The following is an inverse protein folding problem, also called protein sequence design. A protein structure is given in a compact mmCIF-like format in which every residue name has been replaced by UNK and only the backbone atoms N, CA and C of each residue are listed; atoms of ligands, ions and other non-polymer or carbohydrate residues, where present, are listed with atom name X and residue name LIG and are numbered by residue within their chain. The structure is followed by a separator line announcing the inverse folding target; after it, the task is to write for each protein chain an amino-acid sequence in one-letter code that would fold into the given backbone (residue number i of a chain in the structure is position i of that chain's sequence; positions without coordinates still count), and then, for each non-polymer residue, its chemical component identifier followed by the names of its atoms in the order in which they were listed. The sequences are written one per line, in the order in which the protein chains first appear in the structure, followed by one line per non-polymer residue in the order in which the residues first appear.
data_IF_907119768214
#
_entry.id   IF_907119768214
#
_cell.length_a   1.000
_cell.length_b   1.000
_cell.length_c   1.000
_cell.angle_alpha   90.00
_cell.angle_beta   90.00
_cell.angle_gamma   90.00
#
_symmetry.space_group_name_H-M   'P 1'
#
loop_
_entity.id
_entity.type
_entity.pdbx_description
1 polymer ?
#
# COMPACT_ATOMS: atom_id res chain seq x y z
N UNK A 1 4.99 11.39 26.77
CA UNK A 1 3.82 11.59 25.95
C UNK A 1 3.48 10.17 25.02
N UNK A 2 2.22 10.09 25.08
CA UNK A 2 1.83 8.93 24.56
C UNK A 2 2.37 9.15 22.75
N UNK A 3 2.94 7.93 22.03
CA UNK A 3 3.02 7.94 20.50
C UNK A 3 1.78 8.15 19.62
N UNK A 4 1.81 9.74 19.10
CA UNK A 4 0.95 9.97 18.03
C UNK A 4 1.00 8.60 17.11
N UNK A 5 -0.32 8.25 16.93
CA UNK A 5 -0.25 6.99 15.97
C UNK A 5 -1.27 7.76 14.77
N UNK A 6 -0.79 7.58 13.60
CA UNK A 6 -1.50 8.11 11.80
C UNK A 6 -2.01 6.90 11.55
N UNK A 7 -3.61 7.38 11.13
CA UNK A 7 -4.09 6.32 10.94
C UNK A 7 -4.15 6.32 8.75
N UNK A 8 -3.85 5.26 8.65
CA UNK A 8 -3.85 4.89 7.06
C UNK A 8 -5.15 4.15 6.67
N UNK A 9 -5.33 3.83 5.50
CA UNK A 9 -6.85 3.40 4.89
C UNK A 9 -6.10 2.25 4.83
N UNK A 10 -7.20 1.50 4.44
CA UNK A 10 -7.21 -0.36 4.23
C UNK A 10 -6.62 -0.61 2.22
N UNK A 11 -7.87 -1.78 2.35
CA UNK A 11 -7.74 -1.93 1.12
C UNK A 11 -8.11 -1.63 0.17
N UNK A 12 -7.38 -1.41 -1.20
CA UNK A 12 -7.82 -0.48 -2.36
C UNK A 12 -8.15 -1.21 -3.60
N UNK A 13 -7.21 -2.39 -3.69
CA UNK A 13 -7.65 -2.90 -5.22
C UNK A 13 -8.81 -4.17 -5.06
N UNK A 14 -9.14 -4.64 -3.37
CA UNK A 14 -10.04 -5.80 -3.00
C UNK A 14 -11.21 -4.84 -2.89
N UNK A 15 -11.84 -4.12 -2.25
CA UNK A 15 -12.65 -3.18 -2.33
C UNK A 15 -13.17 -2.51 -3.67
N UNK A 16 -12.27 -2.31 -4.45
CA UNK A 16 -12.80 -1.56 -5.86
C UNK A 16 -13.20 -2.84 -6.98
N UNK A 17 -12.73 -3.96 -7.11
CA UNK A 17 -13.48 -5.34 -6.93
C UNK A 17 -14.69 -5.04 -6.55
N UNK A 18 -14.64 -5.43 -5.60
CA UNK A 18 -16.16 -5.31 -4.80
C UNK A 18 -17.13 -4.46 -4.86
N UNK A 19 -16.62 -3.53 -5.38
CA UNK A 19 -17.70 -2.09 -5.51
C UNK A 19 -17.63 -2.73 -7.34
N UNK A 20 -16.98 -3.02 -7.99
CA UNK A 20 -17.39 -3.10 -9.85
C UNK A 20 -18.28 -4.33 -9.65
N UNK A 21 -18.30 -5.22 -8.80
CA UNK A 21 -19.29 -6.66 -9.12
C UNK A 21 -20.56 -6.26 -8.33
N UNK A 22 -20.66 -5.27 -7.55
CA UNK A 22 -21.76 -4.83 -6.78
C UNK A 22 -22.81 -3.94 -7.68
N UNK A 23 -22.02 -3.38 -8.97
CA UNK A 23 -22.39 -2.36 -9.97
C UNK A 23 -22.52 -3.23 -11.50
N UNK A 24 -22.27 -4.14 -11.29
CA UNK A 24 -21.99 -5.45 -12.68
C UNK A 24 -21.31 -4.63 -13.85
N UNK A 25 -20.07 -4.21 -12.95
CA UNK A 25 -18.91 -4.03 -14.01
C UNK A 25 -17.62 -5.62 -13.59
N UNK A 26 -17.40 -5.52 -14.81
CA UNK A 26 -16.78 -6.79 -14.91
C UNK A 26 -15.53 -6.17 -14.03
N UNK A 27 -14.67 -7.48 -14.29
CA UNK A 27 -13.20 -7.72 -13.35
C UNK A 27 -11.99 -7.35 -13.98
N UNK A 28 -11.72 -6.15 -14.03
CA UNK A 28 -10.07 -5.56 -14.68
C UNK A 28 -9.43 -5.24 -13.37
N UNK A 29 -8.47 -4.70 -14.29
CA UNK A 29 -6.85 -4.25 -13.37
C UNK A 29 -7.57 -3.15 -12.65
N UNK A 30 -7.52 -3.20 -11.92
CA UNK A 30 -8.05 -1.56 -10.91
C UNK A 30 -7.78 -0.28 -10.86
N UNK A 31 -6.58 -0.18 -11.73
CA UNK A 31 -6.24 1.16 -11.99
C UNK A 31 -6.90 1.51 -13.60
N UNK A 32 -7.46 0.64 -14.00
CA UNK A 32 -8.37 0.81 -14.70
C UNK A 32 -9.30 1.91 -14.60
N UNK A 33 -9.86 1.76 -13.47
CA UNK A 33 -11.27 2.56 -12.85
C UNK A 33 -11.06 3.77 -12.63
N UNK A 34 -9.39 4.16 -12.75
CA UNK A 34 -8.95 5.72 -12.60
C UNK A 34 -9.59 6.50 -13.73
N UNK A 35 -9.73 5.64 -14.48
CA UNK A 35 -9.95 6.06 -16.01
C UNK A 35 -11.86 6.05 -16.02
N UNK A 36 -12.17 4.79 -16.24
CA UNK A 36 -13.49 4.17 -16.61
C UNK A 36 -14.49 4.03 -16.00
N UNK A 37 -13.97 4.38 -14.43
CA UNK A 37 -14.91 4.35 -13.72
C UNK A 37 -14.50 5.13 -12.09
N UNK A 38 -14.04 6.35 -12.44
CA UNK A 38 -14.01 7.18 -11.30
C UNK A 38 -14.30 7.79 -10.03
N UNK A 39 -15.72 7.44 -10.76
CA UNK A 39 -16.72 7.33 -9.60
C UNK A 39 -16.36 6.44 -8.25
N UNK A 40 -15.84 5.37 -8.48
CA UNK A 40 -15.35 4.14 -7.78
C UNK A 40 -14.58 4.36 -6.55
N UNK A 41 -12.68 5.06 -7.46
CA UNK A 41 -12.10 6.17 -6.36
C UNK A 41 -12.54 6.88 -5.53
N UNK A 42 -13.79 7.43 -6.23
CA UNK A 42 -13.99 8.96 -5.26
C UNK A 42 -14.47 8.24 -4.04
N UNK A 43 -15.90 6.97 -4.50
CA UNK A 43 -16.30 6.93 -3.32
C UNK A 43 -15.35 6.21 -2.01
N UNK A 44 -14.21 5.16 -2.96
CA UNK A 44 -13.68 4.42 -1.85
C UNK A 44 -12.72 5.59 -1.29
N UNK A 45 -12.25 6.90 -1.66
CA UNK A 45 -11.51 7.55 -1.19
C UNK A 45 -12.62 8.00 0.25
N UNK A 46 -14.10 8.74 0.08
CA UNK A 46 -14.58 9.19 0.68
C UNK A 46 -15.37 8.08 1.47
N UNK A 47 -15.26 6.93 1.76
CA UNK A 47 -15.19 5.90 2.82
C UNK A 47 -14.03 6.10 4.05
N UNK A 48 -12.84 6.13 3.50
CA UNK A 48 -11.59 6.01 4.37
C UNK A 48 -11.92 7.27 4.96
N UNK A 49 -12.07 8.63 4.28
CA UNK A 49 -12.28 9.45 4.61
C UNK A 49 -13.00 9.78 5.73
N UNK A 50 -14.41 8.96 5.89
CA UNK A 50 -15.86 9.08 6.73
C UNK A 50 -15.34 8.25 7.90
N UNK A 51 -14.52 7.29 8.15
CA UNK A 51 -13.77 6.78 9.03
C UNK A 51 -12.53 7.20 9.72
N UNK A 52 -12.38 8.40 9.18
CA UNK A 52 -10.71 9.28 10.20
C UNK A 52 -9.70 8.92 9.54
N UNK A 53 -9.59 7.98 8.55
CA UNK A 53 -8.18 8.58 7.84
C UNK A 53 -7.29 9.28 7.83
N UNK A 54 -6.33 9.54 8.04
CA UNK A 54 -4.93 10.68 8.18
C UNK A 54 -4.30 10.72 6.96
N UNK A 55 -4.31 9.64 6.69
CA UNK A 55 -3.60 9.51 4.96
C UNK A 55 -4.70 8.34 3.80
N UNK A 56 -4.77 8.97 3.36
CA UNK A 56 -4.91 7.22 1.92
C UNK A 56 -4.18 7.25 0.70
N UNK A 57 -4.61 6.21 0.52
CA UNK A 57 -3.63 6.02 -0.83
C UNK A 57 -4.09 5.88 -2.30
N UNK A 58 -3.82 6.61 -3.00
CA UNK A 58 -4.08 6.36 -4.62
C UNK A 58 -4.37 5.31 -5.05
N UNK A 59 -5.38 4.92 -5.90
CA UNK A 59 -5.41 3.89 -6.62
C UNK A 59 -4.11 3.71 -7.74
N UNK A 60 -3.00 3.68 -7.68
CA UNK A 60 -2.06 3.32 -8.54
C UNK A 60 -0.84 2.60 -8.11
N UNK A 61 -1.21 1.18 -7.66
CA UNK A 61 -0.60 0.44 -6.98
C UNK A 61 0.50 -0.31 -8.28
N UNK A 62 -0.32 -0.85 -9.58
CA UNK A 62 0.04 -1.51 -10.70
C UNK A 62 -0.18 -1.20 -11.73
N UNK A 63 0.25 0.47 -11.49
CA UNK A 63 -0.46 1.67 -13.07
C UNK A 63 1.06 2.15 -13.18
N UNK A 64 1.88 0.49 -13.52
CA UNK A 64 3.06 1.27 -13.94
C UNK A 64 2.86 0.77 -15.81
N UNK A 65 4.26 1.45 -16.20
CA UNK A 65 3.90 1.14 -17.76
C UNK A 65 3.81 -0.18 -18.34
N UNK A 66 4.61 -1.05 -18.07
CA UNK A 66 4.38 -2.67 -19.17
C UNK A 66 2.92 -2.96 -18.69
N UNK A 67 2.36 -2.56 -17.15
CA UNK A 67 1.31 -3.37 -17.03
C UNK A 67 -0.32 -2.50 -17.89
N UNK A 68 0.44 -1.08 -17.98
CA UNK A 68 -0.68 -0.34 -18.40
C UNK A 68 -0.59 -0.74 -20.10
N UNK A 69 0.15 -0.35 -20.85
CA UNK A 69 0.52 -0.87 -21.98
C UNK A 69 0.08 -2.34 -22.78
N UNK A 70 0.34 -3.39 -21.53
CA UNK A 70 0.06 -4.74 -21.71
C UNK A 70 -1.62 -4.53 -22.28
N UNK A 71 -2.51 -4.22 -21.79
CA UNK A 71 -3.91 -4.13 -21.45
C UNK A 71 -4.79 -2.99 -21.41
N UNK A 72 -4.15 -2.09 -21.93
CA UNK A 72 -4.65 -0.90 -22.41
C UNK A 72 -4.18 0.09 -23.35
N UNK A 73 -5.05 1.34 -24.19
CA UNK A 73 -4.45 2.24 -24.71
C UNK A 73 -3.90 3.26 -23.85
N UNK A 74 -3.95 3.02 -22.71
CA UNK A 74 -4.03 4.86 -22.48
C UNK A 74 -2.20 4.98 -22.06
N UNK A 75 -2.23 5.85 -21.39
CA UNK A 75 -1.08 6.55 -20.75
C UNK A 75 -0.36 6.11 -19.41
N UNK A 76 0.37 6.13 -18.85
CA UNK A 76 0.84 6.28 -17.09
C UNK A 76 0.16 7.29 -16.73
N UNK A 77 0.62 8.10 -17.18
CA UNK A 77 -0.01 9.58 -17.04
C UNK A 77 -1.17 9.76 -16.87
N UNK A 78 -2.29 9.31 -17.82
CA UNK A 78 -3.80 9.56 -17.80
C UNK A 78 -4.09 8.58 -16.40
N UNK A 79 -3.52 7.55 -16.26
CA UNK A 79 -4.09 6.40 -14.99
C UNK A 79 -3.83 7.22 -13.92
N UNK A 80 -2.43 7.46 -13.79
CA UNK A 80 -2.03 7.86 -12.30
C UNK A 80 -2.75 8.97 -11.99
N UNK A 81 -2.54 10.04 -13.51
CA UNK A 81 -3.48 11.45 -12.74
C UNK A 81 -4.70 11.45 -12.38
N UNK A 82 -6.01 10.00 -13.39
CA UNK A 82 -6.57 9.93 -12.98
C UNK A 82 -7.12 9.47 -11.64
N UNK A 83 -6.50 8.89 -10.97
CA UNK A 83 -6.74 8.09 -9.70
C UNK A 83 -6.59 9.63 -8.66
N UNK A 84 -5.21 10.02 -8.72
CA UNK A 84 -5.10 11.43 -7.91
C UNK A 84 -6.00 12.39 -8.06
N UNK A 85 -6.50 12.93 -9.22
CA UNK A 85 -7.58 14.08 -9.42
C UNK A 85 -9.01 13.43 -8.95
N UNK A 86 -9.20 12.23 -9.16
CA UNK A 86 -10.07 11.18 -8.47
C UNK A 86 -10.16 11.50 -6.89
N UNK A 87 -9.75 11.36 -6.38
CA UNK A 87 -9.11 11.35 -4.69
C UNK A 87 -9.40 12.55 -4.03
N UNK A 88 -8.44 13.42 -5.07
CA UNK A 88 -8.10 15.01 -4.46
C UNK A 88 -9.09 15.45 -4.37
N UNK A 89 -10.05 15.74 -4.98
CA UNK A 89 -11.44 15.74 -5.63
C UNK A 89 -12.13 15.67 -4.38
N UNK A 90 -12.18 14.34 -3.95
CA UNK A 90 -12.89 14.54 -2.36
C UNK A 90 -11.97 15.07 -1.04
N UNK A 91 -10.83 15.08 -0.99
CA UNK A 91 -10.00 15.49 -0.08
C UNK A 91 -9.71 16.65 -0.16
N UNK A 92 -10.08 17.21 -1.07
CA UNK A 92 -10.08 19.17 -0.64
C UNK A 92 -10.22 19.92 0.26
N UNK A 93 -9.82 20.64 0.93
CA UNK A 93 -10.16 21.05 1.95
C UNK A 93 -10.43 20.67 3.30
N UNK A 94 -9.82 18.88 3.62
CA UNK A 94 -10.13 18.12 4.58
C UNK A 94 -8.67 18.73 5.11
N UNK A 95 -7.63 18.55 5.09
CA UNK A 95 -6.21 18.24 5.59
C UNK A 95 -5.34 17.02 5.51
N UNK A 96 -6.34 15.96 5.31
CA UNK A 96 -6.04 14.60 4.96
C UNK A 96 -5.17 14.59 3.86
N UNK A 97 -3.88 13.60 3.42
CA UNK A 97 -2.92 13.66 2.83
C UNK A 97 -3.17 12.03 1.42
N UNK A 98 -2.62 12.76 0.14
CA UNK A 98 -3.10 11.95 -0.63
C UNK A 98 -1.52 10.84 -0.72
N UNK A 99 -1.72 10.22 -0.44
CA UNK A 99 -0.11 8.99 -0.86
C UNK A 99 -0.84 8.05 -1.92
N UNK A 100 0.71 8.60 -3.11
CA UNK A 100 1.14 7.97 -4.40
C UNK A 100 1.36 6.96 -3.77
N UNK A 101 0.97 5.42 -4.47
CA UNK A 101 1.05 4.07 -4.24
C UNK A 101 1.81 3.48 -5.08
N UNK A 102 3.02 2.70 -4.77
CA UNK A 102 4.11 1.82 -5.91
C UNK A 102 3.67 0.49 -5.41
N UNK A 103 3.84 -0.13 -6.88
CA UNK A 103 4.50 -1.54 -6.20
C UNK A 103 5.32 -2.04 -7.09
N UNK A 104 5.27 -3.38 -6.96
CA UNK A 104 6.40 -4.32 -7.32
C UNK A 104 6.34 -3.86 -8.90
N UNK A 105 7.28 -3.99 -9.76
CA UNK A 105 7.11 -4.78 -10.93
C UNK A 105 7.03 -6.04 -11.49
N UNK A 106 6.03 -6.73 -12.21
CA UNK A 106 6.02 -8.42 -12.87
C UNK A 106 7.47 -8.95 -13.39
N UNK A 107 8.43 -7.74 -13.59
CA UNK A 107 9.38 -8.43 -14.27
C UNK A 107 10.23 -8.37 -13.20
N UNK A 108 11.34 -9.09 -12.97
CA UNK A 108 12.52 -9.25 -12.31
C UNK A 108 13.69 -8.67 -12.61
N UNK A 109 14.47 -7.80 -11.54
CA UNK A 109 15.80 -7.37 -11.83
C UNK A 109 16.99 -8.60 -12.21
N UNK A 110 18.06 -7.77 -12.90
CA UNK A 110 18.98 -9.08 -12.58
C UNK A 110 19.32 -9.27 -11.06
N UNK A 111 19.81 -10.89 -10.81
CA UNK A 111 20.35 -11.30 -11.78
C UNK A 111 19.56 -12.42 -11.30
N UNK A 112 17.82 -12.38 -10.94
CA UNK A 112 17.05 -12.71 -11.14
C UNK A 112 16.00 -12.41 -12.18
N UNK A 113 16.09 -11.58 -12.80
CA UNK A 113 15.46 -11.54 -14.50
C UNK A 113 16.64 -10.99 -14.99
N UNK A 114 15.70 -10.51 -16.43
CA UNK A 114 16.52 -9.75 -17.83
C UNK A 114 16.14 -8.03 -17.26
N UNK A 115 15.92 -7.77 -16.38
CA UNK A 115 15.30 -5.94 -16.27
C UNK A 115 16.38 -5.60 -15.88
N UNK A 116 17.35 -4.28 -16.29
CA UNK A 116 18.20 -3.26 -15.71
C UNK A 116 17.54 -2.36 -14.82
N UNK A 117 18.86 -1.95 -13.92
CA UNK A 117 18.10 -0.73 -12.76
C UNK A 117 17.54 0.32 -13.61
N UNK A 118 18.22 0.58 -14.32
CA UNK A 118 17.87 1.82 -15.18
C UNK A 118 16.30 1.98 -16.18
N UNK A 119 16.09 0.42 -16.52
CA UNK A 119 14.67 0.55 -17.06
C UNK A 119 13.86 0.49 -16.13
N UNK A 120 14.23 0.17 -14.50
CA UNK A 120 13.62 -0.25 -13.20
C UNK A 120 13.35 1.13 -12.97
N UNK A 121 14.59 2.23 -12.58
CA UNK A 121 14.20 3.38 -12.04
C UNK A 121 13.26 3.99 -13.32
N UNK A 122 13.11 4.48 -14.40
CA UNK A 122 12.55 4.57 -15.47
C UNK A 122 11.31 4.53 -15.68
N UNK A 123 10.67 3.18 -15.63
CA UNK A 123 9.15 2.66 -15.08
C UNK A 123 8.82 3.58 -14.03
N UNK A 124 9.45 3.54 -12.80
CA UNK A 124 9.17 4.35 -11.50
C UNK A 124 9.11 5.36 -11.71
N UNK A 125 10.05 6.17 -12.29
CA UNK A 125 9.76 7.79 -12.54
C UNK A 125 8.88 8.30 -13.66
N UNK A 126 8.13 7.36 -14.29
CA UNK A 126 6.82 7.69 -15.31
C UNK A 126 5.63 7.49 -14.24
N UNK A 127 5.58 7.32 -13.34
CA UNK A 127 4.51 6.71 -12.43
C UNK A 127 4.73 8.10 -11.34
N UNK A 128 6.10 8.70 -10.81
CA UNK A 128 6.34 9.35 -10.16
C UNK A 128 5.89 10.45 -10.68
N UNK A 129 6.73 11.01 -12.04
CA UNK A 129 6.32 12.29 -12.46
C UNK A 129 4.60 12.78 -12.79
N UNK A 130 3.87 11.54 -13.09
CA UNK A 130 2.16 12.09 -12.96
C UNK A 130 1.52 11.73 -12.13
N UNK A 131 1.99 11.49 -10.75
CA UNK A 131 1.49 11.59 -9.09
C UNK A 131 1.44 12.70 -8.85
N UNK A 132 2.93 13.27 -8.26
CA UNK A 132 3.51 14.18 -7.89
C UNK A 132 2.99 15.35 -9.09
N UNK A 133 2.69 15.77 -10.17
CA UNK A 133 2.57 16.62 -10.77
C UNK A 133 1.32 16.83 -10.38
N UNK A 134 0.41 15.59 -10.46
CA UNK A 134 -1.34 15.63 -9.85
C UNK A 134 -1.26 16.06 -8.99
N UNK A 135 -0.20 16.51 -7.99
CA UNK A 135 -0.50 16.49 -6.58
C UNK A 135 -0.58 15.57 -5.74
N UNK A 136 -0.10 14.42 -5.67
CA UNK A 136 0.34 13.54 -4.75
C UNK A 136 0.80 14.45 -3.17
N UNK A 137 0.73 14.07 -2.04
CA UNK A 137 1.16 14.40 -0.72
C UNK A 137 2.57 13.93 -0.12
N UNK A 138 2.29 12.40 -0.60
CA UNK A 138 3.67 11.91 -0.08
C UNK A 138 3.45 10.38 -1.01
N UNK A 139 4.49 9.54 -0.68
CA UNK A 139 5.03 8.11 -1.38
C UNK A 139 5.35 6.86 -0.84
N UNK A 140 4.32 5.90 -0.70
CA UNK A 140 4.59 4.86 -0.48
C UNK A 140 4.75 3.75 -1.25
N UNK A 141 6.04 3.21 -0.83
CA UNK A 141 6.60 2.34 -1.99
C UNK A 141 6.10 0.69 -1.10
N UNK A 142 5.29 -0.10 -1.87
CA UNK A 142 4.81 -1.07 -0.81
C UNK A 142 4.65 -2.44 -1.62
N UNK A 143 4.70 -3.60 -0.85
CA UNK A 143 4.30 -5.13 -0.93
C UNK A 143 5.67 -5.45 -2.00
N UNK A 144 6.68 -5.10 -1.47
CA UNK A 144 7.87 -5.74 -2.19
C UNK A 144 8.59 -6.34 -1.70
N UNK A 145 8.84 -8.11 -2.45
CA UNK A 145 9.36 -9.06 -2.28
C UNK A 145 11.10 -9.28 -2.18
N UNK A 146 10.81 -7.97 -3.12
CA UNK A 146 12.84 -7.75 -3.66
C UNK A 146 13.08 -6.72 -3.09
N UNK A 147 14.40 -6.74 -2.39
CA UNK A 147 14.62 -5.52 -1.63
C UNK A 147 15.76 -4.85 -2.36
N UNK A 148 16.37 -5.41 -3.79
CA UNK A 148 16.90 -4.19 -4.46
C UNK A 148 16.23 -3.44 -5.30
N UNK A 149 14.41 -4.23 -6.35
CA UNK A 149 13.60 -3.44 -6.86
C UNK A 149 13.33 -2.38 -6.03
N UNK A 150 12.81 -2.66 -4.91
CA UNK A 150 12.60 -1.99 -3.85
C UNK A 150 13.49 -0.35 -3.39
N UNK A 151 14.85 -0.62 -3.77
CA UNK A 151 15.62 0.40 -3.31
C UNK A 151 15.54 1.06 -4.76
N UNK A 152 15.87 0.76 -5.66
CA UNK A 152 15.99 1.50 -7.24
C UNK A 152 14.72 2.63 -7.04
N UNK A 153 13.24 1.64 -6.48
CA UNK A 153 12.07 2.43 -6.73
C UNK A 153 12.02 3.78 -5.48
N UNK A 154 12.31 3.29 -4.88
CA UNK A 154 13.19 4.42 -3.10
C UNK A 154 14.21 5.32 -3.71
N UNK A 155 15.55 5.31 -4.15
CA UNK A 155 16.27 6.33 -5.09
C UNK A 155 15.51 7.08 -5.62
N UNK A 156 14.48 6.59 -6.82
CA UNK A 156 13.88 7.32 -7.51
C UNK A 156 12.80 8.27 -6.93
N UNK A 157 12.16 7.63 -5.99
CA UNK A 157 11.25 8.42 -5.53
C UNK A 157 11.67 9.73 -4.66
N UNK A 158 12.79 9.31 -3.76
CA UNK A 158 13.63 10.49 -3.20
C UNK A 158 13.90 11.98 -4.46
N UNK A 159 14.03 11.89 -5.48
CA UNK A 159 14.28 12.80 -6.50
C UNK A 159 13.17 13.90 -6.15
N UNK A 160 12.29 13.74 -5.99
CA UNK A 160 10.75 14.43 -6.02
C UNK A 160 10.56 15.47 -4.69
N UNK A 161 11.42 14.74 -3.90
CA UNK A 161 11.25 15.88 -2.82
C UNK A 161 10.13 15.53 -1.87
N UNK A 162 9.02 14.86 -1.81
CA UNK A 162 8.07 14.71 -1.23
C UNK A 162 8.70 13.09 0.62
N UNK A 163 8.00 13.33 1.34
CA UNK A 163 7.98 11.90 2.28
C UNK A 163 7.84 10.51 1.53
N UNK A 164 8.78 9.77 1.62
CA UNK A 164 9.00 8.45 1.31
C UNK A 164 8.79 7.51 2.53
N UNK A 165 7.85 6.71 2.40
CA UNK A 165 7.77 5.67 2.78
C UNK A 165 7.71 4.38 2.01
N UNK A 166 8.33 3.43 3.18
CA UNK A 166 8.65 1.81 2.37
C UNK A 166 8.23 0.71 3.01
N UNK A 167 7.21 -0.12 2.63
CA UNK A 167 6.99 -1.26 3.14
C UNK A 167 7.13 -2.38 2.77
N UNK A 168 8.11 -3.22 3.12
CA UNK A 168 8.13 -4.66 2.46
C UNK A 168 6.90 -5.86 2.80
N UNK A 169 7.35 -7.04 2.28
CA UNK A 169 6.30 -8.11 2.26
C UNK A 169 7.06 -9.29 2.60
N UNK A 170 6.97 -9.90 4.14
CA UNK A 170 7.48 -10.87 4.77
C UNK A 170 7.04 -12.15 4.59
N UNK A 171 7.37 -13.30 4.64
CA UNK A 171 6.46 -14.51 5.03
C UNK A 171 6.77 -14.58 6.97
N UNK A 172 5.93 -15.83 7.05
CA UNK A 172 5.98 -16.26 8.25
C UNK A 172 7.44 -16.29 9.12
N UNK A 173 8.48 -16.95 8.71
CA UNK A 173 10.12 -17.07 8.86
C UNK A 173 10.80 -15.53 9.20
N UNK A 174 10.04 -14.69 8.97
CA UNK A 174 10.72 -13.53 9.33
C UNK A 174 11.26 -12.86 8.08
N UNK A 175 11.33 -13.56 6.61
CA UNK A 175 12.36 -12.82 5.49
C UNK A 175 11.30 -12.73 4.29
N UNK A 176 11.53 -12.18 3.62
CA UNK A 176 11.30 -12.05 2.21
C UNK A 176 11.09 -13.13 1.51
N UNK A 177 10.01 -12.81 0.44
CA UNK A 177 10.24 -14.20 -0.74
C UNK A 177 11.79 -14.32 -1.59
N UNK A 178 12.65 -13.54 -1.79
CA UNK A 178 14.23 -13.34 -2.07
C UNK A 178 14.82 -13.62 -1.08
N UNK A 179 14.36 -13.79 0.58
CA UNK A 179 15.07 -13.98 1.58
C UNK A 179 16.00 -13.15 2.49
N UNK A 180 15.55 -11.90 2.21
CA UNK A 180 16.15 -10.68 3.08
C UNK A 180 15.61 -10.82 4.21
N UNK A 181 16.48 -10.29 5.19
CA UNK A 181 16.25 -10.27 6.76
C UNK A 181 15.26 -8.80 6.40
N UNK A 182 14.60 -8.39 8.23
CA UNK A 182 14.15 -7.11 8.55
C UNK A 182 15.97 -6.64 8.43
N UNK A 183 16.72 -6.86 9.23
CA UNK A 183 17.87 -6.42 9.22
C UNK A 183 18.63 -6.04 7.82
N UNK A 184 18.39 -6.84 6.81
CA UNK A 184 18.42 -6.57 5.62
C UNK A 184 18.13 -5.25 4.44
N UNK A 185 16.73 -5.36 5.48
CA UNK A 185 15.40 -4.12 4.47
C UNK A 185 15.76 -2.58 5.72
N UNK A 186 16.86 -2.94 6.37
CA UNK A 186 17.05 -1.59 7.43
C UNK A 186 18.73 -1.08 6.72
N UNK A 187 19.13 -2.24 6.42
CA UNK A 187 20.80 -1.82 6.18
C UNK A 187 20.45 -0.73 5.32
N UNK A 188 19.24 -1.35 3.96
CA UNK A 188 19.58 -0.95 2.41
C UNK A 188 18.61 0.35 2.69
N UNK A 189 17.52 0.61 3.25
CA UNK A 189 16.47 1.70 3.02
C UNK A 189 16.54 2.49 4.08
N UNK A 190 17.21 2.75 5.42
CA UNK A 190 17.07 3.73 5.97
C UNK A 190 18.53 4.60 5.39
N UNK A 191 19.75 4.05 5.35
CA UNK A 191 20.97 5.50 5.17
C UNK A 191 20.41 5.82 3.55
N UNK A 192 19.30 5.56 3.30
CA UNK A 192 18.59 6.58 2.05
C UNK A 192 17.52 7.58 2.54
N UNK A 193 17.17 7.58 3.67
CA UNK A 193 16.75 9.00 4.28
C UNK A 193 15.15 8.86 3.95
N UNK A 194 14.83 8.01 3.91
CA UNK A 194 12.87 7.58 4.23
C UNK A 194 12.10 8.40 5.34
N UNK A 195 11.18 7.77 5.17
CA UNK A 195 10.26 8.91 6.67
C UNK A 195 10.08 7.71 7.36
N UNK A 196 9.55 6.47 6.60
CA UNK A 196 9.18 5.25 7.22
C UNK A 196 9.23 4.14 6.89
N UNK A 197 9.68 3.07 7.68
CA UNK A 197 9.47 1.65 7.45
C UNK A 197 8.93 1.18 8.10
N UNK A 198 9.15 -0.80 7.44
CA UNK A 198 7.38 -1.65 8.05
C UNK A 198 7.50 -2.46 6.82
N UNK A 199 5.82 -3.06 7.13
CA UNK A 199 5.43 -4.54 6.21
C UNK A 199 4.14 -4.56 5.82
N UNK A 200 3.64 -4.93 4.89
CA UNK A 200 1.95 -4.98 4.45
C UNK A 200 1.91 -5.98 4.07
N UNK A 201 0.88 -6.58 3.58
CA UNK A 201 0.01 -7.46 3.10
C UNK A 201 0.81 -8.78 3.60
N UNK A 202 0.63 -10.13 3.17
CA UNK A 202 0.84 -11.59 2.73
C UNK A 202 0.10 -12.14 4.63
N UNK A 203 0.52 -11.22 5.75
CA UNK A 203 0.41 -11.78 6.91
C UNK A 203 -1.28 -11.52 7.57
N UNK A 204 -1.32 -12.18 8.05
CA UNK A 204 -2.46 -11.21 9.28
C UNK A 204 -1.92 -10.53 10.60
N UNK A 205 -2.17 -10.20 11.32
CA UNK A 205 -1.84 -9.51 12.49
C UNK A 205 -1.13 -10.46 13.42
N UNK A 206 -1.80 -10.92 14.07
CA UNK A 206 -0.64 -12.27 14.75
C UNK A 206 0.69 -12.45 14.06
N UNK A 207 0.69 -13.01 13.02
CA UNK A 207 1.82 -13.80 12.43
C UNK A 207 2.63 -12.62 11.98
N UNK A 208 2.29 -11.50 11.73
CA UNK A 208 2.63 -9.83 11.46
C UNK A 208 3.54 -9.13 12.89
N UNK A 209 2.77 -9.77 14.05
CA UNK A 209 3.64 -8.63 14.79
C UNK A 209 5.04 -9.33 15.20
N UNK A 210 5.87 -10.52 14.99
CA UNK A 210 6.59 -10.97 15.71
C UNK A 210 7.75 -9.71 14.53
N UNK A 211 7.64 -9.69 13.47
CA UNK A 211 8.41 -9.10 12.41
C UNK A 211 8.61 -7.52 13.10
N UNK A 212 7.20 -6.86 13.11
CA UNK A 212 6.89 -5.61 13.51
C UNK A 212 7.83 -5.01 14.91
N UNK A 213 8.09 -5.64 15.44
CA UNK A 213 8.28 -6.06 16.77
C UNK A 213 10.14 -6.27 16.41
N UNK A 214 10.00 -7.01 15.94
CA UNK A 214 12.18 -7.30 15.69
C UNK A 214 12.17 -5.35 14.63
N UNK A 215 11.37 -5.40 13.80
CA UNK A 215 11.71 -3.41 13.09
C UNK A 215 12.45 -2.41 14.77
N UNK A 216 11.40 -2.61 15.64
CA UNK A 216 11.19 -1.91 16.53
C UNK A 216 12.46 -1.87 17.76
N UNK A 217 13.09 -3.00 17.22
CA UNK A 217 14.89 -3.48 18.72
C UNK A 217 15.58 -2.93 17.51
N UNK A 218 15.31 -2.90 16.11
CA UNK A 218 16.66 -1.97 15.54
C UNK A 218 16.58 -1.11 14.45
N UNK A 219 15.79 -0.37 15.02
CA UNK A 219 15.83 1.49 14.41
C UNK A 219 14.92 2.16 15.10
N UNK A 220 15.48 3.46 15.08
CA UNK A 220 14.27 4.44 15.67
C UNK A 220 13.46 4.87 14.95
N UNK A 221 13.47 4.51 13.14
CA UNK A 221 12.66 5.71 12.13
C UNK A 221 11.19 4.83 12.50
N UNK A 222 10.49 5.86 12.13
CA UNK A 222 8.26 5.93 12.39
C UNK A 222 8.49 4.25 11.91
N UNK A 223 7.84 3.39 12.16
CA UNK A 223 7.25 2.25 11.86
C UNK A 223 5.91 2.40 11.27
N UNK A 224 5.64 1.21 9.94
CA UNK A 224 4.16 1.46 9.25
C UNK A 224 3.85 -0.03 9.69
N UNK A 225 2.60 -0.39 9.48
CA UNK A 225 1.86 -1.71 9.71
C UNK A 225 0.90 -1.88 8.80
N UNK A 226 0.40 -2.30 7.79
CA UNK A 226 -0.43 -2.59 7.01
C UNK A 226 -0.85 -3.99 6.60
N UNK A 227 -0.93 -4.74 8.14
CA UNK A 227 -1.19 -6.45 7.72
C UNK A 227 -2.55 -6.57 6.98
N UNK A 228 -2.77 -7.84 6.31
CA UNK A 228 -3.83 -7.99 5.64
C UNK A 228 -5.24 -8.54 6.76
N UNK A 229 -6.16 -8.21 6.76
CA UNK A 229 -7.69 -9.10 7.08
C UNK A 229 -7.75 -10.68 6.97
N UNK A 230 -6.39 -11.13 6.75
CA UNK A 230 -6.58 -12.70 6.33
C UNK A 230 -7.34 -13.18 4.99
N UNK A 231 -6.75 -14.26 4.34
CA UNK A 231 -7.44 -14.85 2.99
C UNK A 231 -8.55 -15.44 3.09
N UNK A 232 -9.95 -15.04 2.32
CA UNK A 232 -11.08 -15.28 2.55
C UNK A 232 -11.03 -17.17 2.52
N UNK A 233 -11.82 -17.75 3.59
CA UNK A 233 -11.81 -18.99 3.72
C UNK A 233 -13.34 -19.45 3.19
N UNK A 234 -12.97 -20.87 2.68
CA UNK A 234 -14.58 -21.37 1.68
C UNK A 234 -15.17 -22.38 2.66
N UNK A 235 -16.39 -21.47 3.40
CA UNK A 235 -17.37 -21.74 4.46
C UNK A 235 -17.98 -23.27 3.71
N UNK A 236 -17.94 -24.67 4.69
CA UNK A 236 -18.78 -25.59 4.65
C UNK A 236 -19.96 -25.43 3.56
N UNK A 237 -20.64 -24.65 3.26
CA UNK A 237 -21.64 -24.10 2.91
C UNK A 237 -21.61 -23.84 1.38
N UNK A 238 -20.22 -23.44 0.68
CA UNK A 238 -19.61 -22.97 -0.41
C UNK A 238 -18.99 -21.53 -0.55
N UNK A 239 -19.67 -20.86 0.27
CA UNK A 239 -19.73 -19.07 0.36
C UNK A 239 -18.09 -18.91 1.11
N UNK A 240 -17.81 -17.72 1.17
CA UNK A 240 -16.65 -17.84 0.74
C UNK A 240 -16.52 -16.20 2.19
N UNK A 241 -15.84 -16.76 2.95
CA UNK A 241 -16.37 -15.58 4.74
C UNK A 241 -14.91 -15.27 4.63
N UNK A 242 -15.26 -14.20 4.87
CA UNK A 242 -13.47 -13.32 5.70
C UNK A 242 -12.69 -14.44 7.07
N UNK A 243 -11.51 -13.87 6.74
CA UNK A 243 -11.02 -15.15 8.19
C UNK A 243 -11.06 -14.01 9.19
N UNK A 244 -11.40 -12.68 9.42
CA UNK A 244 -11.22 -12.00 10.18
C UNK A 244 -12.21 -11.39 10.50
N UNK A 245 -12.96 -11.14 11.67
CA UNK A 245 -13.87 -9.79 11.71
C UNK A 245 -13.56 -8.62 12.02
N UNK A 246 -13.55 -7.79 11.85
CA UNK A 246 -13.35 -5.95 11.60
C UNK A 246 -12.88 -6.33 13.63
N UNK A 247 -14.00 -6.81 14.31
CA UNK A 247 -13.44 -6.37 15.70
C UNK A 247 -12.05 -7.70 16.03
N UNK A 248 -11.79 -8.85 15.77
CA UNK A 248 -10.80 -9.57 15.89
C UNK A 248 -9.41 -9.27 15.11
N UNK A 249 -9.79 -8.45 13.93
CA UNK A 249 -8.90 -8.23 13.70
C UNK A 249 -8.44 -6.64 14.00
N UNK A 250 -9.14 -5.81 14.83
CA UNK A 250 -8.53 -4.45 15.24
C UNK A 250 -7.77 -5.29 16.47
N UNK A 251 -8.35 -5.92 17.78
CA UNK A 251 -7.52 -6.62 19.05
C UNK A 251 -6.20 -7.60 18.59
N UNK A 252 -6.04 -8.33 17.34
CA UNK A 252 -4.90 -8.71 16.78
C UNK A 252 -3.71 -7.71 16.75
N UNK A 253 -4.31 -6.72 16.21
CA UNK A 253 -3.30 -5.14 15.78
C UNK A 253 -3.04 -4.57 17.07
N UNK A 254 -3.94 -4.51 18.32
CA UNK A 254 -3.99 -3.70 19.21
C UNK A 254 -2.35 -3.59 19.66
N UNK A 255 -1.30 -5.40 19.83
CA UNK A 255 -0.08 -5.47 20.65
C UNK A 255 0.92 -4.69 19.71
N UNK A 256 0.63 -4.64 18.58
CA UNK A 256 1.75 -3.52 17.56
C UNK A 256 1.48 -1.96 17.75
N UNK A 257 0.29 -1.92 18.08
CA UNK A 257 -0.05 -0.32 18.62
C UNK A 257 1.38 0.99 19.25
N UNK A 258 2.02 0.00 20.28
CA UNK A 258 3.41 0.03 21.40
C UNK A 258 4.51 0.32 20.09
N UNK A 259 4.54 -0.23 19.22
CA UNK A 259 5.67 -0.18 18.24
C UNK A 259 5.39 1.05 16.81
N UNK A 260 4.50 1.19 16.47
CA UNK A 260 4.41 1.55 15.28
C UNK A 260 3.79 3.09 15.29
N UNK A 261 4.07 4.02 14.26
CA UNK A 261 3.80 5.39 14.18
C UNK A 261 2.86 5.19 12.86
N UNK A 262 2.58 4.51 12.16
CA UNK A 262 1.37 4.52 10.79
C UNK A 262 0.53 3.12 11.08
N UNK A 263 -0.38 2.67 11.48
CA UNK A 263 -0.93 1.73 11.17
C UNK A 263 -2.20 2.11 9.78
N UNK A 264 -2.78 1.19 9.67
CA UNK A 264 -3.83 0.75 8.55
C UNK A 264 -3.89 -0.82 7.87
N UNK A 265 -4.66 -0.90 7.36
CA UNK A 265 -4.86 -2.60 6.92
C UNK A 265 -4.50 -2.73 5.32
N UNK A 266 -4.30 -3.83 4.81
CA UNK A 266 -4.25 -4.36 3.29
C UNK A 266 -5.02 -5.32 2.70
N UNK A 267 -4.54 -6.20 2.48
CA UNK A 267 -6.15 -7.06 1.62
C UNK A 267 -7.18 -7.64 2.58
N UNK A 268 -8.09 -7.29 1.96
CA UNK A 268 -9.38 -7.90 2.89
C UNK A 268 -9.62 -6.88 4.34
N UNK A 269 -8.92 -5.71 4.48
CA UNK A 269 -9.42 -5.09 5.21
C UNK A 269 -10.47 -3.61 4.17
N UNK A 270 -11.37 -3.67 4.62
CA UNK A 270 -12.28 -2.36 3.93
C UNK A 270 -12.69 -1.22 5.01
N UNK A 271 -13.39 -0.21 5.11
CA UNK A 271 -13.38 0.60 5.47
C UNK A 271 -13.86 0.58 7.35
N UNK A 272 -14.32 -0.95 7.26
CA UNK A 272 -15.55 -1.19 8.64
C UNK A 272 -14.30 -1.33 9.72
N UNK A 273 -13.07 -2.57 9.02
CA UNK A 273 -11.80 -3.04 9.64
C UNK A 273 -11.18 -1.51 9.83
N UNK A 274 -10.74 -0.59 9.47
CA UNK A 274 -10.21 0.72 9.64
C UNK A 274 -11.22 1.65 10.93
N UNK A 275 -12.09 1.21 11.04
CA UNK A 275 -12.81 2.28 11.74
C UNK A 275 -12.71 1.08 13.33
N UNK A 276 -12.50 0.22 12.96
CA UNK A 276 -12.18 -0.63 13.92
C UNK A 276 -11.35 -0.65 14.97
N UNK A 277 -9.86 0.07 13.95
CA UNK A 277 -8.64 0.34 14.37
C UNK A 277 -9.07 1.29 14.84
N UNK A 278 -9.47 2.56 14.21
CA UNK A 278 -9.70 4.01 15.07
C UNK A 278 -10.03 4.36 16.31
N UNK A 279 -11.77 3.21 16.77
CA UNK A 279 -11.82 3.19 17.93
C UNK A 279 -10.63 2.73 19.24
N UNK A 280 -9.26 2.52 18.65
CA UNK A 280 -8.55 1.57 19.81
C UNK A 280 -7.35 2.86 19.86
N UNK A 281 -7.24 3.97 19.11
CA UNK A 281 -6.05 5.03 18.71
C UNK A 281 -6.83 6.18 19.60
#
# INVERSE_FOLDING_TARGET
MARKITLLDGAVGTTLWGMAEANGVAKAPVWKYNVEHPEFVEELTKRYLDVGCEIILANTFGANGPSVRRSSDYTVEQVVTGAVKAAKKVLDGTGVKLCLSLGPLTQLLEPYGDMEEEECAAIYDEMLDAGVSAGADMILIQTFMDLEMMRVATVEALKYGLPVMCSMTFEKNGKTMFGNSVQDTIDTLVPLGITAIGLNCSLGPDLALPIIKEFSEKTDLPLLFKPNAGKPILAADGSTVAAYTAQQFAEDIKPALQFVSYIGGCCGSDAEYIKEIKKLL
#
